data_IF_197155213653
#
_entry.id   IF_197155213653
#
_cell.length_a   1.000
_cell.length_b   1.000
_cell.length_c   1.000
_cell.angle_alpha   90.00
_cell.angle_beta   90.00
_cell.angle_gamma   90.00
#
_symmetry.space_group_name_H-M   'P 1'
#
loop_
_entity.id
_entity.type
_entity.pdbx_description
1 polymer ?
#
# COMPACT_ATOMS: atom_id res chain seq x y z
N UNK A 1 8.50 -0.14 7.07
CA UNK A 1 9.19 -1.00 6.29
C UNK A 1 8.96 -0.22 4.95
N UNK A 2 9.80 -0.64 3.93
CA UNK A 2 10.34 -0.28 2.49
C UNK A 2 11.24 -1.13 1.48
N UNK A 3 10.82 -1.09 0.00
CA UNK A 3 10.78 -1.63 -0.96
C UNK A 3 9.95 -2.99 -1.06
N UNK A 4 8.76 -3.26 -0.35
CA UNK A 4 7.94 -4.65 -0.46
C UNK A 4 7.64 -4.47 -1.87
N UNK A 5 7.43 -6.17 -1.91
CA UNK A 5 6.98 -6.54 -2.88
C UNK A 5 4.97 -5.92 -2.47
N UNK A 6 3.80 -5.82 -3.62
CA UNK A 6 2.81 -6.11 -2.98
C UNK A 6 1.98 -6.59 -1.86
N UNK A 7 2.54 -8.03 -2.63
CA UNK A 7 2.05 -9.39 -2.02
C UNK A 7 2.32 -9.28 -0.50
N UNK A 8 3.73 -8.37 0.06
CA UNK A 8 4.12 -8.74 1.52
C UNK A 8 3.17 -7.20 1.84
N UNK A 9 3.27 -5.95 1.40
CA UNK A 9 2.84 -4.93 1.56
C UNK A 9 1.49 -5.18 2.29
N UNK A 10 0.44 -5.83 1.56
CA UNK A 10 -0.52 -6.09 1.73
C UNK A 10 -0.87 -6.83 3.39
N UNK A 11 -0.10 -8.23 3.25
CA UNK A 11 0.05 -8.70 4.85
C UNK A 11 0.09 -8.00 5.75
N UNK A 12 1.01 -7.04 5.73
CA UNK A 12 2.11 -5.59 6.88
C UNK A 12 0.40 -5.68 6.86
N UNK A 13 0.01 -4.42 6.17
CA UNK A 13 -1.46 -3.65 6.24
C UNK A 13 -2.35 -4.61 6.87
N UNK A 14 -2.68 -5.83 6.61
CA UNK A 14 -3.78 -6.56 7.22
C UNK A 14 -3.59 -7.05 8.95
N UNK A 15 -2.11 -6.44 9.09
CA UNK A 15 -1.33 -7.03 10.27
C UNK A 15 -1.65 -5.76 11.03
N UNK A 16 -1.32 -4.51 10.73
CA UNK A 16 -1.43 -3.41 11.39
C UNK A 16 -3.23 -3.36 11.40
N UNK A 17 -3.70 -2.94 10.72
CA UNK A 17 -5.43 -3.09 10.51
C UNK A 17 -6.01 -4.05 11.39
N UNK A 18 -5.36 -4.96 11.55
CA UNK A 18 -6.06 -6.01 12.62
C UNK A 18 -7.50 -6.85 11.67
N UNK A 19 -7.37 -6.51 10.24
CA UNK A 19 -8.38 -6.45 9.61
C UNK A 19 -8.17 -6.90 7.78
N UNK A 20 -8.43 -8.09 7.09
CA UNK A 20 -8.45 -8.16 5.54
C UNK A 20 -9.36 -6.98 4.70
N UNK A 21 -7.90 -6.02 4.62
CA UNK A 21 -8.39 -4.67 3.92
C UNK A 21 -7.70 -4.70 2.34
N UNK A 22 -7.65 -6.35 2.16
CA UNK A 22 -6.76 -6.59 0.64
C UNK A 22 -7.62 -6.20 -0.37
N UNK A 23 -8.80 -6.21 -0.71
CA UNK A 23 -9.64 -5.38 -1.78
C UNK A 23 -9.11 -3.67 -1.68
N UNK A 24 -9.48 -3.15 -0.24
CA UNK A 24 -9.45 -1.74 -0.63
C UNK A 24 -7.63 -1.46 -0.51
N UNK A 25 -7.02 -2.21 -0.50
CA UNK A 25 -5.21 -2.08 -0.84
C UNK A 25 -5.56 -1.71 -1.96
N UNK A 26 -5.94 -2.70 -2.83
CA UNK A 26 -5.97 -3.12 -4.52
C UNK A 26 -5.92 -2.33 -5.28
N UNK A 27 -7.39 -2.07 -4.88
CA UNK A 27 -8.41 -0.55 -5.32
C UNK A 27 -7.34 0.54 -5.42
N UNK A 28 -6.68 1.09 -4.28
CA UNK A 28 -5.91 2.23 -3.76
C UNK A 28 -4.41 1.88 -4.66
N UNK A 29 -4.07 1.10 -4.39
CA UNK A 29 -2.73 0.62 -5.39
C UNK A 29 -2.77 0.80 -7.19
N UNK A 30 -4.01 0.09 -8.04
CA UNK A 30 -4.25 0.95 -8.71
C UNK A 30 -4.23 1.90 -8.88
N UNK A 31 -5.09 2.79 -8.28
CA UNK A 31 -5.25 4.21 -8.50
C UNK A 31 -3.98 4.96 -8.76
N UNK A 32 -3.25 4.42 -7.64
CA UNK A 32 -2.07 5.53 -7.46
C UNK A 32 -0.67 4.98 -8.16
N UNK A 33 -0.98 3.75 -8.63
CA UNK A 33 0.35 3.42 -9.42
C UNK A 33 -0.50 4.03 -10.93
N UNK A 34 -1.46 4.12 -11.59
CA UNK A 34 -1.88 4.76 -12.71
C UNK A 34 -1.63 6.69 -12.93
N UNK A 35 -2.50 7.14 -11.56
CA UNK A 35 -2.33 8.48 -11.55
C UNK A 35 -0.80 8.94 -11.79
N UNK A 36 -0.05 8.51 -11.40
CA UNK A 36 1.58 8.64 -10.35
C UNK A 36 1.35 9.55 -9.00
N UNK A 37 0.48 9.12 -7.90
CA UNK A 37 0.51 9.52 -6.73
C UNK A 37 1.33 8.47 -6.05
N UNK A 38 2.52 9.02 -5.29
CA UNK A 38 3.35 8.43 -4.46
C UNK A 38 2.74 7.89 -3.35
N UNK A 39 1.42 8.09 -2.98
CA UNK A 39 1.03 7.34 -1.67
C UNK A 39 -0.58 7.40 -2.19
N UNK A 40 -0.77 6.42 -1.51
CA UNK A 40 -2.23 6.21 -0.34
C UNK A 40 -2.64 5.10 0.40
N UNK A 41 -3.82 6.04 1.01
CA UNK A 41 -4.87 5.54 2.33
C UNK A 41 -5.17 4.44 2.53
N UNK A 42 -4.97 3.30 3.50
CA UNK A 42 -5.98 2.33 3.84
C UNK A 42 -6.70 2.31 4.71
N UNK A 43 -8.01 2.35 5.08
CA UNK A 43 -8.98 2.71 6.38
C UNK A 43 -8.99 0.93 6.62
N UNK A 44 -9.18 0.79 7.89
CA UNK A 44 -10.13 -0.51 8.15
C UNK A 44 -11.38 0.00 8.87
N UNK A 45 -12.61 -0.95 9.42
CA UNK A 45 -13.62 -0.41 9.86
C UNK A 45 -13.73 0.38 11.11
N UNK A 46 -12.74 0.13 11.64
CA UNK A 46 -12.91 0.54 12.91
C UNK A 46 -12.03 2.11 12.52
N UNK A 47 -11.68 2.76 12.20
CA UNK A 47 -11.59 4.08 11.40
C UNK A 47 -9.90 4.00 11.89
N UNK A 48 -9.27 2.90 11.73
CA UNK A 48 -7.86 3.35 11.98
C UNK A 48 -6.85 3.04 10.21
N UNK A 49 -6.19 3.54 10.33
CA UNK A 49 -5.67 4.13 9.05
C UNK A 49 -4.11 4.02 8.52
N UNK A 50 -3.75 3.58 7.68
CA UNK A 50 -1.98 3.60 7.20
C UNK A 50 -1.79 3.70 6.04
N UNK A 51 -1.22 4.77 6.02
CA UNK A 51 -0.41 5.22 4.31
C UNK A 51 0.13 4.48 4.36
N UNK A 52 0.36 4.13 2.71
CA UNK A 52 1.36 3.07 1.93
C UNK A 52 1.75 3.86 0.87
N UNK A 53 3.18 3.96 0.79
CA UNK A 53 4.11 4.72 -0.47
C UNK A 53 4.20 3.88 -1.50
N UNK A 54 3.58 4.49 -2.53
CA UNK A 54 4.28 3.76 -4.23
C UNK A 54 5.36 4.11 -4.59
N UNK A 55 6.22 3.37 -4.82
CA UNK A 55 7.53 3.84 -5.81
C UNK A 55 7.55 2.83 -6.97
N UNK A 56 7.45 3.77 -7.94
CA UNK A 56 7.59 3.15 -9.53
C UNK A 56 8.64 3.85 -10.24
N UNK A 57 9.54 2.52 -10.26
CA UNK A 57 10.44 2.15 -11.08
C UNK A 57 9.92 2.09 -12.47
N UNK A 58 10.31 3.28 -13.47
CA UNK A 58 9.39 3.35 -14.63
C UNK A 58 11.10 2.60 -15.80
N UNK A 59 12.02 2.44 -14.85
CA UNK A 59 12.72 1.97 -16.08
C UNK A 59 12.71 0.19 -16.16
N UNK A 60 12.44 -0.06 -14.92
CA UNK A 60 12.35 -1.73 -14.94
C UNK A 60 11.01 -2.05 -14.73
N UNK A 61 10.22 -1.08 -14.91
CA UNK A 61 9.18 -1.34 -14.89
C UNK A 61 8.35 -2.10 -14.11
N UNK A 62 8.74 -1.93 -12.66
CA UNK A 62 8.43 -2.63 -11.21
C UNK A 62 7.84 -1.53 -9.97
N UNK A 63 7.08 -2.44 -9.48
CA UNK A 63 6.19 -0.72 -8.71
C UNK A 63 6.58 -1.73 -7.34
N UNK A 64 7.07 -1.19 -5.87
CA UNK A 64 7.91 -1.23 -4.86
C UNK A 64 6.48 -0.25 -3.64
N UNK A 65 6.81 -1.02 -2.35
CA UNK A 65 5.56 -0.44 -1.62
C UNK A 65 6.33 -0.19 -0.46
N UNK A 66 6.14 1.21 0.35
CA UNK A 66 6.87 0.99 1.82
C UNK A 66 5.46 1.68 2.81
N UNK A 67 5.92 1.25 4.33
CA UNK A 67 4.67 1.65 4.90
C UNK A 67 5.41 2.41 6.34
N UNK A 68 5.10 3.76 6.63
CA UNK A 68 5.72 3.94 7.96
C UNK A 68 4.77 3.33 9.23
N UNK A 69 5.89 2.57 9.65
CA UNK A 69 5.14 2.22 11.05
C UNK A 69 5.83 3.32 12.32
N UNK A 70 4.63 4.32 12.49
CA UNK A 70 5.46 5.15 13.63
C UNK A 70 5.47 4.69 15.28
#
# INVERSE_FOLDING_TARGET
MKNLPRSEAIKIVNVILEEDVTDKFKEQAENAGEHGDPSFVVTNSHGESVEVFVDWNKEEDILSYSINED
#
